data_IF_712352497316
#
_entry.id   IF_712352497316
#
_cell.length_a   1.000
_cell.length_b   1.000
_cell.length_c   1.000
_cell.angle_alpha   90.00
_cell.angle_beta   90.00
_cell.angle_gamma   90.00
#
_symmetry.space_group_name_H-M   'P 1'
#
loop_
_entity.id
_entity.type
_entity.pdbx_description
1 polymer ?
#
# COMPACT_ATOMS: atom_id res chain seq x y z
N UNK A 1 -4.00 13.37 6.58
CA UNK A 1 -2.37 13.22 6.77
C UNK A 1 -1.85 14.88 5.97
N UNK A 2 -1.17 14.15 4.86
CA UNK A 2 -0.58 14.80 3.57
C UNK A 2 -0.92 16.72 3.86
N UNK A 3 -2.38 16.71 3.43
CA UNK A 3 -2.61 18.06 4.26
C UNK A 3 -2.19 18.79 5.31
N UNK A 4 -1.91 18.06 6.58
CA UNK A 4 -1.46 18.73 8.06
C UNK A 4 -0.27 18.80 7.71
N UNK A 5 0.78 17.97 6.86
CA UNK A 5 2.12 18.05 6.39
C UNK A 5 2.51 19.69 5.77
N UNK A 6 1.89 19.67 4.58
CA UNK A 6 2.19 21.03 3.74
C UNK A 6 1.87 21.89 4.68
N UNK A 7 0.74 22.63 5.14
CA UNK A 7 0.54 23.55 6.21
C UNK A 7 1.45 23.39 7.37
N UNK A 8 2.25 22.71 7.83
CA UNK A 8 3.03 23.05 9.10
C UNK A 8 4.50 22.24 8.47
N UNK A 9 4.59 22.77 7.10
CA UNK A 9 6.25 22.68 7.04
C UNK A 9 7.57 23.09 7.65
N UNK A 10 8.22 22.08 7.72
CA UNK A 10 9.46 22.77 9.14
C UNK A 10 10.37 22.96 7.78
N UNK A 11 11.39 23.76 8.09
CA UNK A 11 12.79 23.82 7.40
C UNK A 11 13.75 23.01 7.53
N UNK A 12 13.82 22.13 8.26
CA UNK A 12 14.54 20.94 8.82
C UNK A 12 13.89 19.79 8.46
N UNK A 13 13.02 20.03 7.56
CA UNK A 13 11.60 18.31 7.63
C UNK A 13 12.48 17.40 6.04
N UNK A 14 13.75 17.92 6.10
CA UNK A 14 14.35 16.86 4.51
C UNK A 14 13.87 15.39 4.39
N UNK A 15 13.95 14.71 6.12
CA UNK A 15 13.22 13.31 5.87
C UNK A 15 12.47 13.34 6.79
N UNK A 16 11.40 12.09 7.04
CA UNK A 16 10.61 11.64 8.53
C UNK A 16 11.32 11.75 9.67
N UNK A 17 12.47 11.42 9.80
CA UNK A 17 13.88 11.39 10.88
C UNK A 17 14.19 12.40 11.45
N UNK A 18 14.04 13.40 11.07
CA UNK A 18 14.76 14.78 10.44
C UNK A 18 13.76 15.75 11.00
N UNK A 19 12.51 15.43 11.16
CA UNK A 19 11.43 15.73 11.92
C UNK A 19 11.67 15.71 13.41
N UNK A 20 11.57 17.19 14.28
CA UNK A 20 12.28 17.04 15.89
C UNK A 20 10.65 16.34 16.20
N UNK A 21 10.84 15.86 17.40
CA UNK A 21 10.03 15.52 18.33
C UNK A 21 8.40 16.21 18.72
N UNK A 22 8.89 17.38 19.20
CA UNK A 22 7.86 18.41 18.84
C UNK A 22 7.18 18.92 18.22
N UNK A 23 7.94 18.78 16.92
CA UNK A 23 7.04 19.08 15.57
C UNK A 23 6.21 17.67 15.26
N UNK A 24 6.46 16.49 15.57
CA UNK A 24 5.97 15.27 14.83
C UNK A 24 4.47 15.50 16.15
N UNK A 25 5.01 15.70 17.75
CA UNK A 25 3.69 16.08 18.74
C UNK A 25 2.60 16.94 17.58
N UNK A 26 2.74 18.08 17.35
CA UNK A 26 1.96 19.18 16.49
C UNK A 26 1.03 18.37 15.24
N UNK A 27 1.94 17.12 14.31
CA UNK A 27 1.19 16.87 13.29
C UNK A 27 0.37 15.80 14.04
N UNK A 28 0.53 15.04 15.02
CA UNK A 28 -0.21 13.84 15.74
C UNK A 28 -1.32 14.81 16.23
N UNK A 29 -1.39 15.74 17.15
CA UNK A 29 -2.54 16.68 17.51
C UNK A 29 -3.49 17.27 16.73
N UNK A 30 -3.22 17.84 15.32
CA UNK A 30 -3.31 18.15 14.13
C UNK A 30 -3.84 17.14 13.86
N UNK A 31 -3.55 15.70 13.53
CA UNK A 31 -4.36 14.58 12.84
C UNK A 31 -5.28 13.81 13.98
N UNK A 32 -5.18 13.47 14.95
CA UNK A 32 -6.21 12.88 15.80
C UNK A 32 -7.50 13.01 15.65
N UNK A 33 -8.11 14.51 15.36
CA UNK A 33 -9.27 14.91 15.55
C UNK A 33 -9.97 14.40 14.42
N UNK A 34 -9.20 14.15 13.19
CA UNK A 34 -9.92 13.57 11.77
C UNK A 34 -10.26 12.24 12.39
N UNK A 35 -10.46 11.60 12.90
CA UNK A 35 -9.87 9.74 13.30
C UNK A 35 -11.10 9.59 14.43
N UNK A 36 -11.99 8.82 14.57
CA UNK A 36 -11.70 8.02 15.84
C UNK A 36 -11.89 6.48 15.39
N UNK A 37 -11.22 6.24 17.10
CA UNK A 37 -11.22 4.49 17.15
C UNK A 37 -11.54 4.12 18.39
N UNK A 38 -11.36 3.07 18.36
CA UNK A 38 -12.51 1.98 19.34
C UNK A 38 -11.19 2.71 20.65
N UNK A 39 -12.02 2.87 21.92
CA UNK A 39 -10.99 3.33 23.42
C UNK A 39 -10.56 1.78 23.75
N UNK A 40 -10.85 1.06 23.32
CA UNK A 40 -9.94 -0.45 23.85
C UNK A 40 -8.34 -0.99 23.34
N UNK A 41 -8.23 -0.31 21.46
CA UNK A 41 -6.97 -0.26 21.46
C UNK A 41 -6.17 0.55 22.10
N UNK A 42 -6.47 1.51 22.51
CA UNK A 42 -5.56 2.27 23.54
C UNK A 42 -4.97 3.38 22.53
N UNK A 43 -3.93 4.60 23.20
CA UNK A 43 -3.47 5.60 22.01
C UNK A 43 -2.13 5.27 21.78
N UNK A 44 -1.68 4.50 22.73
CA UNK A 44 -0.31 3.86 22.05
C UNK A 44 0.04 3.39 20.71
N UNK A 45 -1.01 2.01 20.67
CA UNK A 45 -1.48 1.44 19.63
C UNK A 45 -1.73 2.35 18.18
N UNK A 46 -2.38 3.31 18.64
CA UNK A 46 -2.83 4.18 17.38
C UNK A 46 -1.84 5.25 16.96
N UNK A 47 -1.01 5.63 18.00
CA UNK A 47 -0.08 6.59 18.00
C UNK A 47 1.19 5.54 16.92
N UNK A 48 1.33 4.70 17.51
CA UNK A 48 2.63 3.57 16.53
C UNK A 48 2.06 3.56 14.90
N UNK A 49 0.99 3.10 15.04
CA UNK A 49 0.63 2.80 13.15
C UNK A 49 0.05 4.07 12.98
N UNK A 50 0.20 5.23 13.38
CA UNK A 50 -0.08 6.65 13.18
C UNK A 50 1.65 6.88 12.35
N UNK A 51 2.91 6.45 13.21
CA UNK A 51 4.09 7.36 13.18
C UNK A 51 4.57 6.17 11.80
N UNK A 52 4.02 4.52 11.74
CA UNK A 52 4.81 4.12 10.89
C UNK A 52 3.72 4.64 9.38
N UNK A 53 2.48 5.14 9.57
CA UNK A 53 2.14 5.67 7.99
C UNK A 53 2.18 7.01 7.66
N UNK A 54 2.49 7.83 8.76
CA UNK A 54 3.45 9.44 8.41
C UNK A 54 4.44 9.26 8.24
N UNK A 55 5.54 8.09 8.69
CA UNK A 55 6.73 8.33 7.49
C UNK A 55 6.32 7.88 6.21
N UNK A 56 5.55 6.63 6.08
CA UNK A 56 5.30 6.77 4.57
C UNK A 56 4.77 7.61 4.03
N UNK A 57 3.87 8.10 4.16
CA UNK A 57 3.07 9.32 3.86
C UNK A 57 4.33 10.61 3.61
N UNK A 58 5.11 10.91 4.28
CA UNK A 58 6.06 12.08 4.57
C UNK A 58 6.89 11.95 3.69
N UNK A 59 7.96 10.77 3.25
CA UNK A 59 8.39 9.97 2.53
C UNK A 59 8.05 9.93 0.80
N UNK A 60 6.63 9.77 0.90
CA UNK A 60 5.50 10.00 -0.48
C UNK A 60 5.91 11.82 -0.63
N UNK A 61 5.41 12.52 -0.03
CA UNK A 61 5.49 13.76 -0.48
C UNK A 61 7.03 14.44 -0.41
N UNK A 62 8.13 14.12 0.14
CA UNK A 62 9.38 14.53 0.01
C UNK A 62 9.61 14.32 -1.32
N UNK A 63 9.87 12.78 -1.96
CA UNK A 63 9.82 12.41 -3.20
C UNK A 63 9.24 13.73 -4.64
N UNK A 64 7.38 13.53 -4.28
CA UNK A 64 7.19 13.98 -5.17
C UNK A 64 7.76 15.58 -5.19
N UNK A 65 7.80 16.84 -4.23
CA UNK A 65 8.60 17.61 -3.92
C UNK A 65 10.10 17.86 -4.57
N UNK A 66 10.63 16.66 -4.50
CA UNK A 66 12.08 16.77 -5.60
C UNK A 66 11.68 16.15 -6.75
N UNK A 67 10.76 15.30 -7.26
CA UNK A 67 10.46 15.27 -8.73
C UNK A 67 9.83 15.74 -9.60
N UNK A 68 8.62 17.30 -8.73
CA UNK A 68 8.58 17.75 -9.27
C UNK A 68 9.60 19.46 -9.49
N UNK A 69 10.66 19.52 -8.88
CA UNK A 69 12.00 19.98 -8.72
C UNK A 69 11.39 21.60 -9.15
N UNK A 70 9.97 21.76 -9.05
CA UNK A 70 10.20 23.49 -8.28
C UNK A 70 9.47 23.30 -6.92
N UNK A 71 9.62 24.87 -6.98
CA UNK A 71 9.41 25.42 -5.21
C UNK A 71 7.95 25.09 -5.01
N UNK A 72 7.08 24.40 -4.25
CA UNK A 72 5.74 25.03 -3.84
C UNK A 72 5.54 25.83 -3.37
N UNK A 73 4.38 26.67 -3.22
CA UNK A 73 4.02 27.93 -2.21
C UNK A 73 3.74 27.62 -0.91
N UNK A 74 3.39 26.47 -0.84
CA UNK A 74 3.45 26.31 0.90
C UNK A 74 5.11 25.89 1.33
N UNK A 75 5.34 26.11 0.58
CA UNK A 75 6.97 25.48 1.06
C UNK A 75 8.14 27.05 0.99
N UNK A 76 8.85 27.67 2.53
CA UNK A 76 9.52 28.60 2.49
C UNK A 76 11.09 28.53 1.36
N UNK A 77 11.10 29.66 1.07
CA UNK A 77 12.95 29.94 0.18
C UNK A 77 13.77 28.76 0.94
N UNK A 78 14.03 29.21 2.28
CA UNK A 78 14.70 29.15 3.13
C UNK A 78 14.82 26.91 3.04
N UNK A 79 13.44 26.55 3.72
CA UNK A 79 13.00 25.13 3.82
C UNK A 79 13.56 24.87 2.00
N UNK A 80 12.99 25.19 0.77
CA UNK A 80 13.55 24.66 -0.34
C UNK A 80 15.18 24.41 -0.21
N UNK A 81 15.88 25.82 -0.80
CA UNK A 81 17.15 25.23 -0.63
C UNK A 81 18.20 24.57 0.32
N UNK A 82 17.47 24.33 1.65
CA UNK A 82 17.75 23.22 3.10
C UNK A 82 17.72 22.06 1.91
N UNK A 83 16.32 21.89 1.54
CA UNK A 83 15.67 20.33 1.06
C UNK A 83 16.85 19.75 -0.19
N UNK A 84 17.36 21.23 -1.00
CA UNK A 84 17.94 21.27 -2.21
C UNK A 84 19.72 20.58 -2.06
N UNK A 85 19.84 21.32 -1.09
CA UNK A 85 21.61 21.12 -0.83
C UNK A 85 21.16 19.08 0.30
N UNK A 86 20.43 19.43 0.83
CA UNK A 86 20.28 17.55 1.05
C UNK A 86 20.31 16.75 0.00
N UNK A 87 19.45 16.67 -0.57
CA UNK A 87 19.18 16.17 -1.83
C UNK A 87 20.19 16.30 -2.86
N UNK A 88 21.15 17.20 -2.94
CA UNK A 88 22.44 17.00 -3.69
C UNK A 88 23.46 16.57 -2.95
N UNK A 89 22.81 16.03 -2.03
CA UNK A 89 24.56 15.60 -0.99
C UNK A 89 25.11 13.98 -1.51
N UNK A 90 25.92 13.95 -1.10
CA UNK A 90 26.60 12.46 -1.97
C UNK A 90 26.18 11.42 -1.03
N UNK A 91 25.54 11.62 0.68
CA UNK A 91 24.96 10.91 1.40
C UNK A 91 23.55 10.13 0.97
N UNK A 92 22.93 11.22 0.81
CA UNK A 92 21.75 10.98 0.20
C UNK A 92 21.62 10.23 -1.11
N UNK A 93 22.15 10.57 -2.62
CA UNK A 93 22.53 10.04 -3.58
C UNK A 93 22.71 8.33 -3.10
N UNK A 94 23.94 8.24 -2.65
CA UNK A 94 24.35 6.85 -1.83
C UNK A 94 23.29 5.99 -1.28
N UNK A 95 22.17 6.92 -0.30
CA UNK A 95 20.88 6.49 0.38
C UNK A 95 20.27 5.97 -0.67
N UNK A 96 19.63 6.43 -1.86
CA UNK A 96 19.17 6.43 -2.72
C UNK A 96 19.19 4.95 -3.53
N UNK A 97 20.87 4.79 -4.19
CA UNK A 97 21.41 3.92 -4.79
C UNK A 97 21.54 2.76 -3.41
N UNK A 98 21.34 2.79 -2.23
CA UNK A 98 21.39 1.44 -1.54
C UNK A 98 19.91 0.99 -1.31
N UNK A 99 18.72 2.20 -1.25
CA UNK A 99 17.79 1.45 -1.51
C UNK A 99 16.75 0.86 -2.95
N UNK A 100 17.51 1.45 -4.17
CA UNK A 100 16.91 1.01 -5.18
C UNK A 100 18.02 -0.45 -5.40
N UNK A 101 18.90 -0.65 -5.04
CA UNK A 101 19.90 -2.30 -4.85
C UNK A 101 18.79 -2.90 -3.67
N UNK A 102 18.04 -2.99 -2.99
CA UNK A 102 17.91 -3.56 -1.87
C UNK A 102 16.11 -3.93 -2.85
N UNK A 103 15.47 -3.04 -3.19
CA UNK A 103 14.20 -3.12 -3.86
C UNK A 103 14.42 -4.06 -4.81
N UNK A 104 15.43 -3.95 -6.12
CA UNK A 104 15.61 -4.52 -6.79
C UNK A 104 16.15 -6.19 -6.16
N UNK A 105 17.15 -6.90 -5.47
CA UNK A 105 16.94 -7.73 -4.85
C UNK A 105 16.00 -9.01 -4.40
N UNK A 106 15.21 -7.85 -3.42
CA UNK A 106 14.10 -7.98 -3.34
C UNK A 106 12.71 -8.39 -4.07
N UNK A 107 12.84 -7.80 -5.26
CA UNK A 107 12.07 -8.07 -6.94
C UNK A 107 12.77 -9.90 -7.37
N UNK A 108 13.85 -9.67 -7.20
CA UNK A 108 14.47 -11.12 -7.93
C UNK A 108 14.13 -12.56 -7.09
N UNK A 109 14.86 -12.05 -5.58
CA UNK A 109 14.16 -13.21 -4.90
C UNK A 109 12.98 -13.78 -4.55
N UNK A 110 11.82 -12.78 -4.45
CA UNK A 110 10.14 -12.62 -4.49
C UNK A 110 9.97 -13.94 -6.17
N UNK A 111 10.68 -13.23 -6.75
CA UNK A 111 10.33 -13.93 -8.60
C UNK A 111 10.66 -15.37 -8.16
N UNK A 112 12.22 -15.54 -7.73
CA UNK A 112 12.65 -17.47 -7.40
C UNK A 112 11.44 -18.10 -7.04
N UNK A 113 10.86 -17.25 -5.45
CA UNK A 113 10.44 -18.02 -4.90
C UNK A 113 8.76 -18.75 -5.40
N UNK A 114 8.50 -17.21 -6.13
CA UNK A 114 7.33 -17.99 -7.00
C UNK A 114 7.29 -18.72 -8.00
N UNK A 115 8.75 -18.40 -8.61
CA UNK A 115 8.90 -19.85 -9.62
C UNK A 115 8.76 -20.95 -9.13
N UNK A 116 9.67 -21.24 -7.84
CA UNK A 116 9.61 -22.83 -6.94
C UNK A 116 8.52 -23.07 -6.82
N UNK A 117 7.41 -21.59 -5.98
CA UNK A 117 6.60 -22.25 -5.67
C UNK A 117 5.53 -23.04 -7.30
N UNK A 118 5.35 -22.42 -8.04
CA UNK A 118 4.99 -23.17 -9.31
C UNK A 118 5.28 -24.49 -10.03
N UNK A 119 6.70 -24.55 -9.61
CA UNK A 119 7.53 -25.91 -10.36
C UNK A 119 6.46 -27.12 -9.19
N UNK A 120 6.89 -26.63 -7.99
CA UNK A 120 6.47 -27.56 -6.83
C UNK A 120 4.91 -28.33 -7.00
N UNK A 121 4.14 -26.68 -7.12
CA UNK A 121 2.34 -27.08 -8.52
C UNK A 121 2.30 -28.07 -8.70
N UNK A 122 3.39 -27.80 -10.12
CA UNK A 122 3.37 -28.50 -11.35
C UNK A 122 3.71 -29.85 -11.11
N UNK A 123 4.69 -30.25 -9.98
CA UNK A 123 5.60 -31.34 -9.59
C UNK A 123 4.67 -32.91 -8.79
N UNK A 124 3.39 -32.03 -8.37
CA UNK A 124 3.02 -32.84 -7.09
C UNK A 124 1.42 -33.15 -8.37
N UNK A 125 1.10 -34.10 -8.55
CA UNK A 125 -0.25 -34.30 -9.21
C UNK A 125 -1.01 -34.75 -8.60
N UNK A 126 -1.98 -33.73 -8.05
CA UNK A 126 -3.35 -34.29 -7.32
C UNK A 126 -3.91 -35.62 -7.76
N UNK A 127 -3.49 -36.43 -6.82
CA UNK A 127 -4.06 -37.75 -7.07
C UNK A 127 -5.59 -38.14 -6.36
N UNK A 128 -5.93 -36.66 -6.58
CA UNK A 128 -7.44 -36.55 -5.43
C UNK A 128 -8.89 -36.75 -6.79
N UNK A 129 -8.59 -37.07 -7.30
CA UNK A 129 -9.64 -37.46 -8.55
C UNK A 129 -9.35 -39.26 -9.82
N UNK A 130 -9.15 -40.01 -8.88
CA UNK A 130 -9.50 -41.53 -9.46
C UNK A 130 -9.87 -42.38 -7.88
N UNK A 131 -11.37 -41.85 -7.85
CA UNK A 131 -12.35 -42.24 -6.83
C UNK A 131 -14.03 -42.04 -7.05
N UNK A 132 -14.25 -42.33 -8.76
CA UNK A 132 -16.01 -42.31 -8.63
C UNK A 132 -16.33 -42.34 -10.34
N UNK A 133 -15.95 -43.90 -10.46
CA UNK A 133 -16.70 -43.97 -11.87
C UNK A 133 -17.43 -45.56 -11.43
N UNK A 134 -18.67 -46.20 -11.19
CA UNK A 134 -19.23 -47.17 -11.14
C UNK A 134 -20.27 -46.90 -10.93
N UNK A 135 -21.70 -46.52 -10.97
CA UNK A 135 -22.44 -47.09 -10.72
C UNK A 135 -23.67 -47.03 -12.59
N UNK A 136 -23.58 -48.34 -12.88
CA UNK A 136 -24.83 -48.75 -13.57
C UNK A 136 -26.20 -48.11 -14.23
N UNK A 137 -26.24 -48.32 -15.57
CA UNK A 137 -27.27 -48.37 -16.48
C UNK A 137 -28.94 -48.47 -16.01
N UNK A 138 -29.43 -47.62 -16.24
CA UNK A 138 -30.59 -48.12 -16.77
C UNK A 138 -31.49 -46.78 -17.13
N UNK A 139 -32.59 -47.46 -18.29
CA UNK A 139 -33.24 -47.20 -19.65
C UNK A 139 -34.82 -46.08 -18.86
N UNK A 140 -35.00 -45.43 -19.26
CA UNK A 140 -36.47 -44.83 -19.22
C UNK A 140 -36.61 -43.43 -20.01
N UNK A 141 -37.23 -43.78 -21.68
CA UNK A 141 -37.65 -43.05 -22.26
C UNK A 141 -39.65 -42.63 -21.68
N UNK A 142 -39.69 -41.12 -22.05
CA UNK A 142 -40.53 -40.61 -22.88
C UNK A 142 -40.91 -39.01 -22.84
N UNK A 143 -41.12 -38.22 -23.94
CA UNK A 143 -41.98 -37.67 -24.55
C UNK A 143 -42.24 -36.21 -23.45
N UNK A 144 -42.23 -34.83 -24.09
CA UNK A 144 -43.08 -34.09 -24.71
C UNK A 144 -43.70 -33.71 -23.54
N UNK A 145 -44.03 -32.06 -23.26
CA UNK A 145 -44.86 -31.31 -22.47
C UNK A 145 -44.29 -29.99 -23.12
N UNK A 146 -45.07 -29.37 -23.70
CA UNK A 146 -45.15 -27.85 -24.18
C UNK A 146 -45.56 -27.36 -22.94
N UNK A 147 -44.71 -25.82 -22.41
CA UNK A 147 -45.78 -24.95 -21.99
C UNK A 147 -45.18 -23.42 -21.94
N UNK A 148 -45.82 -22.55 -22.68
CA UNK A 148 -45.34 -21.22 -23.11
C UNK A 148 -45.69 -20.89 -21.74
N UNK A 149 -45.17 -19.46 -21.39
CA UNK A 149 -45.53 -18.59 -20.17
C UNK A 149 -44.66 -17.93 -20.43
N UNK A 150 -44.89 -16.22 -21.16
CA UNK A 150 -44.48 -15.10 -20.57
C UNK A 150 -45.02 -14.82 -19.24
N UNK A 151 -44.80 -13.63 -18.75
CA UNK A 151 -45.15 -12.65 -18.42
C UNK A 151 -43.85 -11.46 -17.40
N UNK A 152 -43.59 -10.29 -18.36
CA UNK A 152 -43.40 -9.12 -17.38
C UNK A 152 -43.49 -8.41 -15.87
N UNK A 153 -42.82 -8.42 -15.38
CA UNK A 153 -43.18 -7.38 -14.42
C UNK A 153 -41.92 -6.27 -14.17
N UNK A 154 -42.22 -5.22 -13.52
CA UNK A 154 -41.17 -4.19 -13.86
C UNK A 154 -40.88 -2.98 -13.42
N UNK A 155 -39.95 -2.22 -13.27
CA UNK A 155 -39.11 -1.27 -13.06
C UNK A 155 -40.16 -0.60 -11.93
N UNK A 156 -39.86 -0.61 -10.73
CA UNK A 156 -39.15 0.56 -10.15
C UNK A 156 -38.41 0.59 -9.08
#
# INVERSE_FOLDING_TARGET
MTKIFKRWMITEGYCWKSVPDHQNEIYWERWKPYFRWDPSTGEAIVRAAYDAKACVRYGALMHELRALGVRPDFVTDEAWNRYRDYWASADFRASLRRLHITKKTKRVALAKLVRRREEHTQATPDHRLMRSSSTTMRRGSAQRGVFMGSDHLPEE
#
